data_IF_091193201877
#
_entry.id   IF_091193201877
#
_cell.length_a   1.000
_cell.length_b   1.000
_cell.length_c   1.000
_cell.angle_alpha   90.00
_cell.angle_beta   90.00
_cell.angle_gamma   90.00
#
_symmetry.space_group_name_H-M   'P 1'
#
loop_
_entity.id
_entity.type
_entity.pdbx_description
1 polymer ?
#
# COMPACT_ATOMS: atom_id res chain seq x y z
N UNK A 1 2.21 7.37 16.88
CA UNK A 1 1.50 6.09 16.25
C UNK A 1 0.45 7.25 15.68
N UNK A 2 0.55 7.22 13.95
CA UNK A 2 -0.51 8.23 13.62
C UNK A 2 -1.28 7.23 12.61
N UNK A 3 -2.31 7.29 12.53
CA UNK A 3 -3.71 6.98 11.69
C UNK A 3 -3.95 8.14 11.13
N UNK A 4 -3.98 7.66 9.46
CA UNK A 4 -4.74 8.21 8.63
C UNK A 4 -5.27 7.50 7.72
N UNK A 5 -7.06 7.90 8.02
CA UNK A 5 -8.55 7.11 6.96
C UNK A 5 -7.78 7.53 5.27
N UNK A 6 -9.08 6.53 4.83
CA UNK A 6 -8.85 6.62 3.32
C UNK A 6 -9.35 7.85 2.87
N UNK A 7 -10.46 8.47 3.36
CA UNK A 7 -10.59 9.68 3.07
C UNK A 7 -9.51 10.85 3.34
N UNK A 8 -8.86 10.78 4.20
CA UNK A 8 -7.84 11.93 4.32
C UNK A 8 -6.72 11.76 3.31
N UNK A 9 -6.48 10.15 3.19
CA UNK A 9 -5.39 9.87 1.71
C UNK A 9 -5.69 10.27 0.41
N UNK A 10 -7.34 10.18 0.53
CA UNK A 10 -7.76 10.65 -0.74
C UNK A 10 -8.04 12.42 -1.30
N UNK A 11 -7.95 12.72 -0.05
CA UNK A 11 -8.74 14.13 0.15
C UNK A 11 -7.78 15.20 0.37
N UNK A 12 -6.57 14.77 1.42
CA UNK A 12 -5.36 15.49 2.11
C UNK A 12 -4.11 15.15 1.66
N UNK A 13 -3.78 14.47 0.28
CA UNK A 13 -2.78 13.60 0.53
C UNK A 13 -1.45 14.81 0.68
N UNK A 14 -1.08 15.58 0.30
CA UNK A 14 0.03 16.62 0.25
C UNK A 14 -0.32 17.41 1.74
N UNK A 15 -1.12 17.72 2.14
CA UNK A 15 -1.25 17.73 3.35
C UNK A 15 -0.98 17.22 4.58
N UNK A 16 -1.74 16.36 4.79
CA UNK A 16 -1.76 15.18 5.68
C UNK A 16 -0.77 14.38 5.54
N UNK A 17 -0.81 13.57 4.41
CA UNK A 17 -0.23 11.91 4.23
C UNK A 17 1.34 12.20 3.95
N UNK A 18 1.89 13.23 3.05
CA UNK A 18 3.18 13.24 2.62
C UNK A 18 3.98 13.91 4.15
N UNK A 19 3.51 14.82 4.64
CA UNK A 19 4.30 15.62 5.48
C UNK A 19 4.70 14.45 7.04
N UNK A 20 3.39 13.74 7.21
CA UNK A 20 3.59 12.29 8.21
C UNK A 20 4.40 11.77 7.76
N UNK A 21 4.29 11.08 6.32
CA UNK A 21 5.15 9.61 5.56
C UNK A 21 6.57 10.55 5.75
N UNK A 22 7.24 11.38 5.47
CA UNK A 22 8.65 12.35 5.22
C UNK A 22 8.95 12.10 7.07
N UNK A 23 8.09 12.40 8.05
CA UNK A 23 8.69 12.87 9.29
C UNK A 23 9.23 11.36 10.26
N UNK A 24 8.00 10.37 9.55
CA UNK A 24 8.30 8.55 9.91
C UNK A 24 9.39 8.40 9.49
N UNK A 25 9.68 8.51 7.96
CA UNK A 25 10.89 8.19 7.23
C UNK A 25 12.23 8.65 7.89
N UNK A 26 12.15 10.01 7.83
CA UNK A 26 13.07 10.65 9.09
C UNK A 26 13.53 10.35 10.35
N UNK A 27 12.60 10.06 10.99
CA UNK A 27 12.67 9.59 12.46
C UNK A 27 12.96 8.03 12.93
N UNK A 28 12.85 7.49 12.05
CA UNK A 28 13.37 5.67 12.08
C UNK A 28 14.44 5.07 11.32
N UNK A 29 15.51 4.79 12.05
CA UNK A 29 16.62 4.01 11.68
C UNK A 29 16.19 2.92 9.99
N UNK A 30 15.04 1.82 10.61
CA UNK A 30 14.87 1.04 9.77
C UNK A 30 13.46 1.05 9.73
N UNK A 31 12.99 1.35 8.32
CA UNK A 31 11.24 0.38 8.52
C UNK A 31 11.08 -0.97 7.71
N UNK A 32 9.95 -1.06 8.54
CA UNK A 32 8.80 -2.76 7.81
C UNK A 32 7.78 -2.17 7.63
N UNK A 33 7.27 -2.86 6.70
CA UNK A 33 5.92 -2.51 5.28
C UNK A 33 4.89 -3.78 5.60
N UNK A 34 3.79 -3.63 5.59
CA UNK A 34 2.80 -4.46 5.68
C UNK A 34 1.83 -4.24 5.14
N UNK A 35 1.42 -4.84 3.83
CA UNK A 35 0.37 -4.30 3.10
C UNK A 35 -0.41 -5.06 3.29
N UNK A 36 -1.77 -5.00 4.01
CA UNK A 36 -2.95 -5.66 3.64
C UNK A 36 -3.30 -5.30 2.52
N UNK A 37 -3.68 -6.31 1.59
CA UNK A 37 -4.79 -6.36 0.26
C UNK A 37 -6.09 -5.96 0.37
N UNK A 38 -6.85 -5.56 1.25
CA UNK A 38 -8.02 -5.69 1.42
C UNK A 38 -8.00 -3.89 1.64
N UNK A 39 -6.79 -3.23 1.29
CA UNK A 39 -7.23 -1.84 1.59
C UNK A 39 -7.18 -1.20 0.41
N UNK A 40 -7.00 -1.82 -0.44
CA UNK A 40 -7.69 -1.47 -2.17
C UNK A 40 -8.83 -1.99 -2.38
N UNK A 41 -9.94 -0.88 -2.94
CA UNK A 41 -10.76 -0.69 -3.47
C UNK A 41 -11.54 -2.18 -4.32
N UNK A 42 -12.69 -2.43 -4.10
CA UNK A 42 -13.06 -4.32 -4.11
C UNK A 42 -12.52 -4.09 -5.79
N UNK A 43 -13.04 -2.97 -6.63
CA UNK A 43 -13.05 -2.95 -7.78
C UNK A 43 -11.64 -3.31 -8.62
N UNK A 44 -10.90 -3.16 -7.55
CA UNK A 44 -9.13 -3.04 -8.23
C UNK A 44 -8.29 -4.30 -7.17
N UNK A 45 -8.90 -5.10 -6.17
CA UNK A 45 -8.21 -6.03 -5.65
C UNK A 45 -9.57 -6.75 -4.95
N UNK A 46 -10.37 -7.76 -5.65
CA UNK A 46 -11.45 -8.41 -5.49
C UNK A 46 -11.15 -9.61 -4.85
N UNK A 47 -9.55 -10.37 -4.71
CA UNK A 47 -9.33 -11.22 -4.23
C UNK A 47 -8.90 -11.24 -2.52
N UNK A 48 -9.74 -11.00 -1.62
CA UNK A 48 -9.35 -10.70 -0.01
C UNK A 48 -10.74 -10.81 0.40
N UNK A 49 -10.59 -11.45 1.49
CA UNK A 49 -11.73 -12.06 2.55
C UNK A 49 -12.41 -10.62 2.72
N UNK A 50 -12.23 -9.45 2.94
CA UNK A 50 -13.29 -8.03 3.32
C UNK A 50 -12.60 -7.18 2.38
N UNK A 51 -13.46 -7.36 1.37
CA UNK A 51 -13.12 -5.93 0.27
C UNK A 51 -13.18 -4.60 0.38
N UNK A 52 -12.38 -3.82 0.39
CA UNK A 52 -13.11 -2.57 0.70
C UNK A 52 -14.16 -1.85 -0.01
N UNK A 53 -14.99 -0.92 0.50
CA UNK A 53 -16.40 -0.15 -0.28
C UNK A 53 -15.31 0.97 -1.20
N UNK A 54 -14.43 1.80 -0.56
CA UNK A 54 -13.84 2.74 -0.78
C UNK A 54 -12.67 2.51 -1.06
N UNK A 55 -11.74 2.44 0.06
CA UNK A 55 -10.48 1.81 0.02
C UNK A 55 -9.42 3.40 -0.30
N UNK A 56 -8.12 2.52 -0.72
CA UNK A 56 -7.24 3.65 -1.37
C UNK A 56 -7.09 3.22 -2.80
N UNK A 57 -7.18 3.97 -3.62
CA UNK A 57 -6.77 3.45 -5.29
C UNK A 57 -5.34 2.92 -5.52
N UNK A 58 -4.84 1.84 -5.92
CA UNK A 58 -3.64 1.28 -6.00
C UNK A 58 -2.57 2.30 -6.69
N UNK A 59 -3.19 3.46 -7.34
CA UNK A 59 -1.68 4.52 -7.74
C UNK A 59 -1.60 5.27 -6.66
N UNK A 60 -2.37 5.44 -6.08
CA UNK A 60 -2.57 6.39 -4.59
C UNK A 60 -1.53 5.42 -3.51
N UNK A 61 -1.99 4.51 -3.39
CA UNK A 61 -0.81 3.44 -2.64
C UNK A 61 0.29 3.12 -2.83
N UNK A 62 0.69 2.78 -4.18
CA UNK A 62 2.09 3.68 -4.46
C UNK A 62 3.20 4.92 -4.34
N UNK A 63 2.08 5.91 -4.42
CA UNK A 63 3.01 7.29 -3.74
C UNK A 63 3.39 7.09 -2.88
N UNK A 64 2.16 6.24 -1.39
CA UNK A 64 3.27 6.04 -0.03
C UNK A 64 4.03 5.02 -0.41
N UNK A 65 4.02 4.31 -1.19
CA UNK A 65 4.92 2.98 -1.19
C UNK A 65 6.03 3.60 -1.46
N UNK A 66 6.49 4.19 -2.89
CA UNK A 66 7.86 4.65 -3.57
C UNK A 66 8.44 5.72 -2.57
N UNK A 67 8.50 6.78 -1.50
CA UNK A 67 9.27 7.16 -0.55
C UNK A 67 9.95 6.04 0.66
N UNK A 68 8.84 5.22 1.21
CA UNK A 68 9.31 3.98 1.86
C UNK A 68 10.24 3.16 0.99
N UNK A 69 10.24 2.68 -0.39
CA UNK A 69 11.69 1.95 -1.03
C UNK A 69 12.62 2.57 -0.82
N UNK A 70 12.25 4.01 -1.44
CA UNK A 70 13.19 5.18 -1.46
C UNK A 70 14.31 5.22 -0.53
N UNK A 71 13.70 4.92 0.79
CA UNK A 71 14.51 5.73 2.04
C UNK A 71 16.14 5.08 1.90
N UNK A 72 15.92 3.70 1.44
CA UNK A 72 17.10 2.90 1.94
C UNK A 72 16.90 2.52 3.58
N UNK A 73 15.58 2.53 4.01
CA UNK A 73 15.71 2.30 5.70
C UNK A 73 14.63 0.88 5.23
N UNK A 74 13.92 0.71 4.14
CA UNK A 74 13.03 -0.81 4.05
C UNK A 74 14.05 -1.79 4.23
N UNK A 75 13.61 -2.41 5.21
CA UNK A 75 14.14 -4.15 5.63
C UNK A 75 13.33 -5.38 5.29
N UNK A 76 12.24 -5.01 5.64
CA UNK A 76 11.11 -6.19 5.06
C UNK A 76 9.79 -5.58 4.66
N UNK A 77 9.31 -6.69 3.53
CA UNK A 77 7.55 -6.33 3.18
C UNK A 77 7.41 -7.20 2.89
N UNK A 78 5.50 -6.95 3.54
CA UNK A 78 4.89 -8.52 3.60
C UNK A 78 3.41 -7.85 2.56
N UNK A 79 3.11 -8.65 1.86
CA UNK A 79 1.64 -8.51 1.21
C UNK A 79 0.94 -9.75 1.60
N UNK A 80 -0.61 -9.00 2.44
CA UNK A 80 -1.31 -9.84 2.99
C UNK A 80 -2.54 -10.28 2.86
N UNK A 81 -3.52 -10.85 2.96
CA UNK A 81 -4.87 -11.32 2.90
C UNK A 81 -5.12 -11.61 1.66
N UNK A 82 -4.30 -11.79 0.56
CA UNK A 82 -4.34 -12.39 -0.93
C UNK A 82 -5.09 -13.90 -0.63
N UNK A 83 -6.74 -13.66 -1.24
CA UNK A 83 -7.42 -14.87 -1.35
C UNK A 83 -7.54 -15.55 -2.34
N UNK A 84 -7.22 -16.27 -3.52
CA UNK A 84 -8.03 -16.66 -4.46
C UNK A 84 -9.35 -17.17 -4.84
N UNK A 85 -9.97 -17.64 -3.66
CA UNK A 85 -11.47 -17.85 -4.07
C UNK A 85 -12.41 -16.97 -4.83
N UNK A 86 -11.85 -15.83 -4.25
CA UNK A 86 -12.75 -14.59 -4.52
C UNK A 86 -11.95 -13.82 -5.52
N UNK A 87 -10.81 -14.50 -6.58
CA UNK A 87 -10.06 -13.84 -7.88
C UNK A 87 -10.76 -14.24 -8.78
N UNK A 88 -10.82 -12.83 -9.72
CA UNK A 88 -11.63 -12.68 -10.47
C UNK A 88 -11.17 -12.99 -11.95
N UNK A 89 -10.80 -14.03 -12.70
CA UNK A 89 -10.01 -14.29 -13.76
C UNK A 89 -8.32 -13.69 -13.80
N UNK A 90 -8.28 -14.48 -12.53
CA UNK A 90 -6.59 -13.86 -11.83
C UNK A 90 -6.22 -12.00 -12.31
N UNK A 91 -7.18 -11.18 -11.92
CA UNK A 91 -6.89 -9.69 -11.73
C UNK A 91 -6.80 -9.54 -10.35
N UNK A 92 -7.10 -9.90 -9.63
CA UNK A 92 -6.38 -9.34 -7.96
C UNK A 92 -5.01 -10.09 -7.86
N UNK A 93 -4.94 -11.29 -8.49
CA UNK A 93 -3.44 -12.16 -8.74
C UNK A 93 -2.44 -11.04 -8.75
N UNK A 94 -2.53 -10.56 -10.55
CA UNK A 94 -1.95 -8.91 -11.03
C UNK A 94 -1.80 -8.23 -10.45
N UNK A 95 -2.90 -7.69 -9.78
CA UNK A 95 -2.97 -6.39 -8.78
C UNK A 95 -1.83 -6.41 -7.77
N UNK A 96 -1.87 -8.11 -7.08
CA UNK A 96 -1.17 -7.94 -6.10
C UNK A 96 0.50 -8.24 -6.85
N UNK A 97 1.05 -9.03 -7.80
CA UNK A 97 1.87 -9.33 -8.35
C UNK A 97 2.82 -7.41 -8.75
N UNK A 98 1.97 -6.73 -9.36
CA UNK A 98 1.67 -5.43 -9.69
C UNK A 98 2.72 -4.63 -8.57
N UNK A 99 2.29 -4.63 -7.29
CA UNK A 99 2.14 -3.92 -6.12
C UNK A 99 3.81 -5.03 -6.42
N UNK A 100 3.88 -5.76 -5.76
CA UNK A 100 5.01 -6.74 -5.57
C UNK A 100 6.12 -6.08 -6.17
N UNK A 101 6.12 -6.33 -7.62
CA UNK A 101 7.32 -6.11 -8.89
C UNK A 101 7.68 -4.74 -8.14
N UNK A 102 6.72 -3.39 -8.28
CA UNK A 102 6.65 -2.09 -8.21
C UNK A 102 8.06 -1.78 -6.84
N UNK A 103 7.47 -2.64 -5.58
CA UNK A 103 8.33 -2.69 -4.08
C UNK A 103 9.88 -3.07 -4.64
N UNK A 104 9.71 -4.46 -5.64
CA UNK A 104 11.38 -4.82 -5.55
C UNK A 104 11.83 -4.00 -6.60
N UNK A 105 10.89 -3.43 -8.07
CA UNK A 105 12.23 -2.37 -8.22
C UNK A 105 12.58 -1.44 -7.48
N UNK A 106 11.77 -0.53 -6.75
CA UNK A 106 11.74 0.65 -6.20
C UNK A 106 13.03 0.34 -5.07
N UNK A 107 13.38 -1.11 -4.39
CA UNK A 107 13.72 -1.42 -3.36
C UNK A 107 15.13 -1.88 -3.53
N UNK A 108 16.15 -0.77 -3.87
CA UNK A 108 17.46 -1.10 -4.07
C UNK A 108 18.66 -0.79 -2.83
#
# INVERSE_FOLDING_TARGET
>A
MAIIEDLEVLTAFETRVLPELERNIAQFDRLYLTIDLDVLPAREMPAVSAPAALGVPLATLLRIVEPLCRSGKLQAVDLVEFNPLFDIDGQGARTAARVAWQIAHWWR
#
